data_IF_843726275868
#
_entry.id   IF_843726275868
#
_cell.length_a   1.000
_cell.length_b   1.000
_cell.length_c   1.000
_cell.angle_alpha   90.00
_cell.angle_beta   90.00
_cell.angle_gamma   90.00
#
_symmetry.space_group_name_H-M   'P 1'
#
loop_
_entity.id
_entity.type
_entity.pdbx_description
1 polymer ?
#
# COMPACT_ATOMS: atom_id res chain seq x y z
N UNK A 1 -18.77 -20.85 -8.07
CA UNK A 1 -16.90 -20.80 -8.07
C UNK A 1 -16.71 -19.96 -9.47
N UNK A 2 -17.10 -20.79 -10.75
CA UNK A 2 -16.56 -20.10 -12.17
C UNK A 2 -16.62 -18.54 -12.16
N UNK A 3 -18.05 -18.31 -11.87
CA UNK A 3 -17.99 -16.00 -11.94
C UNK A 3 -16.68 -15.98 -10.80
N UNK A 4 -16.91 -15.92 -9.88
CA UNK A 4 -15.62 -15.18 -9.07
C UNK A 4 -13.83 -15.90 -9.36
N UNK A 5 -14.13 -16.70 -10.01
CA UNK A 5 -12.89 -17.44 -10.87
C UNK A 5 -12.49 -16.13 -11.93
N UNK A 6 -13.69 -16.29 -12.23
CA UNK A 6 -13.78 -15.34 -13.77
C UNK A 6 -13.45 -13.72 -13.47
N UNK A 7 -14.04 -13.32 -12.19
CA UNK A 7 -13.96 -12.09 -12.15
C UNK A 7 -11.94 -11.59 -11.45
N UNK A 8 -11.82 -12.75 -10.64
CA UNK A 8 -10.52 -13.13 -9.90
C UNK A 8 -9.44 -12.39 -11.55
N UNK A 9 -9.65 -13.52 -12.09
CA UNK A 9 -8.76 -13.44 -13.26
C UNK A 9 -8.98 -12.48 -14.30
N UNK A 10 -10.22 -11.70 -14.38
CA UNK A 10 -10.04 -10.42 -15.32
C UNK A 10 -9.36 -9.45 -14.87
N UNK A 11 -9.44 -9.28 -13.14
CA UNK A 11 -8.57 -8.10 -12.27
C UNK A 11 -6.98 -8.39 -12.30
N UNK A 12 -7.28 -9.97 -12.38
CA UNK A 12 -5.34 -9.81 -12.20
C UNK A 12 -4.52 -9.45 -13.89
N UNK A 13 -5.36 -9.72 -15.00
CA UNK A 13 -4.86 -9.38 -16.20
C UNK A 13 -5.25 -7.99 -15.92
N UNK A 14 -5.70 -7.18 -15.92
CA UNK A 14 -6.17 -5.59 -15.73
C UNK A 14 -5.10 -4.92 -14.94
N UNK A 15 -5.02 -5.50 -13.69
CA UNK A 15 -3.41 -5.11 -12.38
C UNK A 15 -2.50 -5.01 -13.66
N UNK A 16 -1.88 -6.20 -14.29
CA UNK A 16 -0.98 -6.44 -15.00
C UNK A 16 -1.00 -5.41 -16.18
N UNK A 17 -1.81 -5.12 -17.06
CA UNK A 17 -1.77 -4.24 -18.27
C UNK A 17 -1.52 -3.12 -17.25
N UNK A 18 -2.12 -2.66 -16.41
CA UNK A 18 -1.94 -0.97 -15.66
C UNK A 18 -0.30 -1.05 -15.26
N UNK A 19 0.35 -2.03 -14.59
CA UNK A 19 1.24 -2.19 -13.79
C UNK A 19 2.44 -2.23 -14.76
N UNK A 20 2.20 -2.94 -16.37
CA UNK A 20 3.41 -2.52 -17.57
C UNK A 20 3.16 -1.40 -18.08
N UNK A 21 2.06 -0.68 -18.41
CA UNK A 21 1.65 0.67 -18.46
C UNK A 21 2.35 1.74 -17.88
N UNK A 22 2.12 1.63 -16.61
CA UNK A 22 3.15 2.34 -15.54
C UNK A 22 4.22 2.61 -15.36
N UNK A 23 5.21 0.99 -15.34
CA UNK A 23 6.64 0.87 -15.88
C UNK A 23 6.89 1.02 -17.34
N UNK A 24 6.26 1.08 -18.19
CA UNK A 24 6.44 2.15 -19.52
C UNK A 24 7.01 3.73 -19.47
N UNK A 25 6.06 4.04 -18.17
CA UNK A 25 6.78 5.74 -18.17
C UNK A 25 7.29 6.14 -16.96
N UNK A 26 8.47 6.97 -17.76
CA UNK A 26 9.60 7.34 -16.96
C UNK A 26 9.37 8.31 -15.54
N UNK A 27 7.86 9.11 -15.41
CA UNK A 27 7.38 9.66 -14.14
C UNK A 27 5.57 9.22 -14.20
N UNK A 28 5.07 7.87 -14.30
CA UNK A 28 4.17 7.91 -13.58
C UNK A 28 3.32 8.74 -12.66
N UNK A 29 1.90 9.15 -12.84
CA UNK A 29 1.49 10.57 -12.08
C UNK A 29 0.54 9.65 -10.35
N UNK A 30 0.59 10.20 -9.48
CA UNK A 30 0.30 9.72 -8.32
C UNK A 30 -1.46 9.46 -8.04
N UNK A 31 -2.11 9.81 -9.37
CA UNK A 31 -3.16 9.16 -9.34
C UNK A 31 -3.15 7.87 -10.10
N UNK A 32 -2.26 7.57 -11.14
CA UNK A 32 -2.13 6.29 -11.47
C UNK A 32 -1.63 5.09 -10.67
N UNK A 33 -0.93 5.66 -10.10
CA UNK A 33 -0.16 4.60 -9.00
C UNK A 33 -1.52 4.43 -8.10
N UNK A 34 -2.17 5.18 -7.25
CA UNK A 34 -3.36 5.61 -6.22
C UNK A 34 -4.62 4.07 -6.80
N UNK A 35 -4.78 4.69 -8.29
CA UNK A 35 -5.75 3.69 -9.13
C UNK A 35 -5.38 2.25 -8.74
N UNK A 36 -4.24 2.14 -9.30
CA UNK A 36 -3.83 0.60 -8.88
C UNK A 36 -3.31 0.06 -7.51
N UNK A 37 -2.77 0.79 -6.52
CA UNK A 37 -3.35 0.34 -5.01
C UNK A 37 -4.86 0.41 -4.57
N UNK A 38 -5.39 1.08 -5.73
CA UNK A 38 -7.09 0.67 -5.19
C UNK A 38 -7.08 -0.74 -5.94
N UNK A 39 -7.22 -0.86 -7.15
CA UNK A 39 -7.36 -2.08 -7.46
C UNK A 39 -6.51 -3.49 -7.02
N UNK A 40 -5.59 -3.33 -6.43
CA UNK A 40 -4.89 -4.35 -5.62
C UNK A 40 -5.32 -4.54 -4.43
N UNK A 41 -6.31 -3.65 -3.85
CA UNK A 41 -7.14 -4.12 -2.95
C UNK A 41 -8.59 -4.98 -3.05
N UNK A 42 -9.27 -4.28 -4.05
CA UNK A 42 -10.16 -5.30 -4.28
C UNK A 42 -9.65 -6.10 -4.97
N UNK A 43 -8.63 -6.30 -5.65
CA UNK A 43 -8.39 -8.02 -6.30
C UNK A 43 -7.98 -9.10 -4.75
N UNK A 44 -7.26 -8.56 -3.50
CA UNK A 44 -7.27 -9.14 -2.85
C UNK A 44 -8.64 -9.16 -2.00
N UNK A 45 -9.52 -8.81 -1.57
CA UNK A 45 -10.82 -8.98 -1.54
C UNK A 45 -11.42 -9.86 -2.31
N UNK A 46 -11.87 -10.09 -3.57
CA UNK A 46 -11.93 -11.14 -4.38
C UNK A 46 -11.44 -12.28 -4.31
N UNK A 47 -10.09 -12.55 -4.37
CA UNK A 47 -9.53 -13.51 -3.75
C UNK A 47 -9.55 -14.04 -2.84
N UNK A 48 -9.89 -13.31 -1.57
CA UNK A 48 -10.18 -13.98 -0.24
C UNK A 48 -11.86 -14.51 -0.45
N UNK A 49 -12.47 -13.92 -0.64
CA UNK A 49 -14.43 -14.08 -1.39
C UNK A 49 -14.29 -15.97 -2.35
N UNK A 50 -12.96 -16.17 -3.29
CA UNK A 50 -13.04 -17.14 -4.28
C UNK A 50 -12.42 -18.14 -3.54
N UNK A 51 -11.53 -18.04 -2.09
CA UNK A 51 -10.84 -18.74 -1.48
C UNK A 51 -11.98 -18.97 -0.35
N UNK A 52 -12.79 -18.22 -0.15
CA UNK A 52 -13.92 -18.87 0.76
C UNK A 52 -15.06 -19.74 0.38
N UNK A 53 -15.48 -18.95 -1.44
CA UNK A 53 -16.19 -20.00 -1.78
C UNK A 53 -15.59 -21.75 -2.18
N UNK A 54 -13.74 -21.36 -2.57
CA UNK A 54 -13.66 -22.63 -2.79
C UNK A 54 -13.77 -23.66 -1.05
N UNK A 55 -13.46 -23.47 0.17
CA UNK A 55 -13.61 -24.03 1.24
C UNK A 55 -15.12 -25.01 1.46
N UNK A 56 -16.06 -23.95 0.40
CA UNK A 56 -17.37 -25.07 0.92
C UNK A 56 -17.56 -25.41 -0.76
N UNK A 57 -17.08 -26.03 -1.75
CA UNK A 57 -17.45 -26.61 -2.92
C UNK A 57 -17.23 -28.34 -2.42
N UNK A 58 -18.14 -28.66 -2.23
CA UNK A 58 -18.21 -29.98 -1.98
C UNK A 58 -17.35 -31.10 -2.99
N UNK A 59 -17.15 -30.86 -3.96
CA UNK A 59 -16.33 -31.91 -5.13
C UNK A 59 -14.95 -31.82 -4.67
N UNK A 60 -14.22 -33.03 -4.37
CA UNK A 60 -12.92 -32.33 -3.84
C UNK A 60 -12.11 -32.55 -4.99
N UNK A 61 -11.92 -32.62 -6.15
CA UNK A 61 -11.36 -32.69 -6.87
C UNK A 61 -11.69 -31.16 -7.95
N UNK A 62 -12.78 -30.22 -7.07
CA UNK A 62 -12.85 -28.77 -7.68
C UNK A 62 -12.48 -27.87 -6.94
N UNK A 63 -12.28 -28.49 -5.38
CA UNK A 63 -11.85 -27.96 -4.25
C UNK A 63 -10.60 -27.47 -4.77
N UNK A 64 -9.89 -29.06 -5.01
CA UNK A 64 -8.19 -28.89 -4.73
C UNK A 64 -7.84 -27.92 -5.91
N UNK A 65 -8.01 -28.44 -7.30
CA UNK A 65 -8.10 -26.85 -8.25
C UNK A 65 -8.30 -25.93 -8.00
N UNK A 66 -9.21 -25.45 -7.19
CA UNK A 66 -9.47 -23.88 -6.72
C UNK A 66 -8.32 -23.46 -5.62
N UNK A 67 -7.95 -24.07 -5.14
CA UNK A 67 -6.78 -24.22 -4.07
C UNK A 67 -5.82 -24.03 -5.05
N UNK A 68 -5.43 -24.69 -5.80
CA UNK A 68 -4.18 -24.20 -6.52
C UNK A 68 -4.23 -22.79 -7.30
N UNK A 69 -5.48 -22.73 -7.39
CA UNK A 69 -5.92 -20.94 -8.32
C UNK A 69 -5.42 -20.41 -7.08
N UNK A 70 -6.06 -20.63 -6.18
CA UNK A 70 -5.77 -19.42 -5.35
C UNK A 70 -4.41 -19.30 -4.42
N UNK A 71 -3.68 -20.49 -4.52
CA UNK A 71 -2.03 -19.78 -4.14
C UNK A 71 -1.94 -19.54 -5.51
N UNK A 72 -1.76 -19.69 -6.43
CA UNK A 72 -1.06 -18.84 -7.90
C UNK A 72 -1.33 -17.34 -7.73
N UNK A 73 -2.62 -17.35 -7.47
CA UNK A 73 -3.56 -15.76 -7.51
C UNK A 73 -2.74 -14.88 -6.29
N UNK A 74 -2.24 -15.84 -5.23
CA UNK A 74 -1.89 -14.74 -3.96
C UNK A 74 -0.20 -14.64 -4.36
N UNK A 75 0.48 -15.16 -5.09
CA UNK A 75 1.81 -15.42 -5.49
C UNK A 75 1.98 -14.03 -6.82
N UNK A 76 1.27 -14.53 -7.54
CA UNK A 76 0.31 -12.72 -8.84
C UNK A 76 0.35 -11.60 -7.84
N UNK A 77 -0.41 -11.59 -6.62
CA UNK A 77 -0.62 -10.55 -5.60
C UNK A 77 0.46 -10.02 -5.08
N UNK A 78 1.25 -10.55 -4.81
CA UNK A 78 2.93 -10.70 -3.76
C UNK A 78 3.80 -9.69 -4.59
N UNK A 79 3.66 -10.15 -5.81
CA UNK A 79 4.36 -9.86 -7.39
C UNK A 79 3.98 -8.52 -7.52
N UNK A 80 3.00 -8.44 -7.68
CA UNK A 80 2.18 -7.04 -8.15
C UNK A 80 2.40 -6.04 -7.42
N UNK A 81 2.22 -6.20 -5.69
CA UNK A 81 2.76 -5.31 -4.63
C UNK A 81 4.26 -4.82 -4.76
N UNK A 82 5.11 -6.24 -5.10
CA UNK A 82 6.51 -5.61 -4.86
C UNK A 82 6.87 -4.75 -6.26
N UNK A 83 5.92 -5.19 -7.62
CA UNK A 83 6.49 -4.38 -8.41
C UNK A 83 5.87 -2.55 -8.32
N UNK A 84 5.12 -2.57 -7.78
CA UNK A 84 3.87 -1.11 -7.17
C UNK A 84 4.78 -0.51 -6.60
N UNK A 85 5.77 -1.15 -5.44
CA UNK A 85 7.03 -0.51 -4.85
C UNK A 85 8.16 -0.25 -5.24
N UNK A 86 8.69 -1.13 -6.42
CA UNK A 86 9.54 -0.27 -7.23
C UNK A 86 9.56 0.39 -8.32
N UNK A 87 7.88 0.82 -8.53
CA UNK A 87 7.79 2.09 -9.50
C UNK A 87 7.48 2.89 -8.47
N UNK A 88 6.79 3.05 -7.55
CA UNK A 88 6.90 3.90 -6.43
C UNK A 88 8.07 4.57 -5.60
N UNK A 89 9.24 3.45 -5.32
CA UNK A 89 10.46 3.88 -5.25
C UNK A 89 11.49 5.17 -6.85
N UNK A 90 11.03 4.50 -7.87
CA UNK A 90 11.93 5.26 -8.93
C UNK A 90 11.54 6.23 -9.03
N UNK A 91 9.80 6.53 -8.50
CA UNK A 91 9.05 8.29 -8.88
C UNK A 91 9.99 8.56 -8.01
N UNK A 92 9.89 8.29 -6.68
CA UNK A 92 10.38 9.17 -5.56
C UNK A 92 12.15 10.08 -5.99
N UNK A 93 12.64 8.58 -6.46
CA UNK A 93 14.38 9.09 -6.56
C UNK A 93 14.22 9.97 -8.10
N UNK A 94 13.38 9.66 -8.65
CA UNK A 94 13.30 10.58 -9.86
C UNK A 94 12.86 12.05 -9.52
N UNK A 95 11.36 12.49 -8.60
CA UNK A 95 11.97 13.38 -7.52
C UNK A 95 12.64 14.29 -6.88
N UNK A 96 13.44 13.07 -6.43
CA UNK A 96 14.71 13.79 -5.12
C UNK A 96 15.72 14.33 -6.53
N UNK A 97 15.70 13.40 -7.79
CA UNK A 97 16.86 14.11 -8.70
C UNK A 97 16.83 15.32 -9.12
N UNK A 98 15.40 15.42 -9.32
CA UNK A 98 14.67 16.90 -9.94
C UNK A 98 14.81 17.97 -8.92
N UNK A 99 14.64 17.56 -7.94
CA UNK A 99 14.55 18.54 -6.77
C UNK A 99 16.13 18.74 -6.48
N UNK A 100 17.11 17.75 -6.57
CA UNK A 100 18.44 18.25 -6.16
C UNK A 100 19.04 18.83 -7.74
N UNK A 101 18.41 18.56 -8.70
CA UNK A 101 19.11 19.54 -9.91
C UNK A 101 18.48 21.11 -9.84
N UNK A 102 17.35 21.13 -9.53
CA UNK A 102 17.22 22.41 -9.38
C UNK A 102 17.95 23.29 -8.25
N UNK A 103 18.05 22.90 -7.21
CA UNK A 103 18.85 22.84 -5.84
C UNK A 103 20.55 23.43 -6.22
N UNK A 104 21.18 22.43 -7.20
CA UNK A 104 22.51 22.01 -7.58
C UNK A 104 22.88 22.84 -8.88
N UNK A 105 21.95 23.31 -9.94
CA UNK A 105 21.81 23.31 -11.31
C UNK A 105 21.79 25.10 -11.25
N UNK A 106 21.53 25.10 -10.10
CA UNK A 106 21.57 26.89 -10.05
C UNK A 106 22.97 27.99 -9.91
N UNK A 107 23.76 27.32 -9.97
CA UNK A 107 25.06 27.87 -9.60
C UNK A 107 26.10 27.68 -11.05
N UNK A 108 26.36 28.29 -11.95
CA UNK A 108 27.77 28.88 -12.51
C UNK A 108 28.01 28.68 -12.03
N UNK A 109 29.60 28.23 -12.03
CA UNK A 109 30.78 28.20 -11.65
C UNK A 109 31.06 29.74 -11.12
N UNK A 110 30.73 30.28 -9.68
CA UNK A 110 31.90 31.15 -8.91
C UNK A 110 31.23 31.30 -7.74
N UNK A 111 32.48 30.89 -6.72
CA UNK A 111 32.05 30.96 -5.63
C UNK A 111 31.51 30.28 -4.43
N UNK A 112 32.36 28.78 -3.95
CA UNK A 112 32.94 28.51 -2.30
C UNK A 112 32.91 29.99 -1.46
N UNK A 113 32.27 30.50 -0.60
CA UNK A 113 32.19 29.78 0.71
C UNK A 113 31.24 29.00 1.59
N UNK A 114 31.98 27.57 1.52
CA UNK A 114 31.32 27.15 3.03
C UNK A 114 31.13 28.15 4.42
N UNK A 115 29.96 29.07 4.29
CA UNK A 115 29.78 30.12 5.36
C UNK A 115 27.95 30.46 5.15
N UNK A 116 27.19 29.92 6.28
CA UNK A 116 25.37 30.31 6.08
C UNK A 116 25.49 31.99 6.48
N UNK A 117 26.47 32.72 7.07
CA UNK A 117 26.43 33.93 7.05
C UNK A 117 27.68 34.34 5.69
N UNK A 118 28.17 34.04 5.27
CA UNK A 118 28.94 34.93 3.89
C UNK A 118 28.16 36.23 3.50
N UNK A 119 26.99 35.59 3.18
CA UNK A 119 26.28 36.78 2.94
C UNK A 119 25.72 38.07 3.86
N UNK A 120 25.98 38.00 4.97
CA UNK A 120 25.82 39.10 5.76
C UNK A 120 27.31 40.07 5.54
N UNK A 121 27.57 40.70 4.89
CA UNK A 121 28.04 41.37 5.09
C UNK A 121 27.83 42.19 6.22
N UNK A 122 28.75 43.54 6.80
CA UNK A 122 28.17 43.52 8.43
C UNK A 122 27.39 44.95 7.96
N UNK A 123 25.85 44.57 8.13
CA UNK A 123 25.23 45.75 7.96
C UNK A 123 25.56 46.39 9.84
N UNK A 124 26.17 47.33 9.56
CA UNK A 124 26.49 48.18 10.37
C UNK A 124 24.71 48.83 10.96
N UNK A 125 24.82 48.65 12.16
CA UNK A 125 23.53 48.18 12.98
C UNK A 125 23.47 49.60 13.61
N UNK A 126 23.27 51.26 13.32
CA UNK A 126 22.87 51.77 14.00
C UNK A 126 21.97 52.31 14.75
N UNK A 127 22.32 51.48 16.21
CA UNK A 127 21.76 51.72 17.62
C UNK A 127 21.50 52.82 18.30
N UNK A 128 20.37 52.96 18.28
CA UNK A 128 20.11 54.71 18.84
C UNK A 128 20.53 54.94 20.49
N UNK A 129 21.88 54.41 20.68
CA UNK A 129 22.15 54.77 22.01
C UNK A 129 23.25 54.65 21.91
N UNK A 130 24.38 55.26 21.74
CA UNK A 130 26.07 55.58 21.54
C UNK A 130 26.47 56.73 21.78
N UNK A 131 27.25 57.03 22.86
CA UNK A 131 27.66 58.45 22.50
C UNK A 131 28.49 58.80 21.25
N UNK A 132 28.40 59.75 21.17
CA UNK A 132 29.34 60.93 20.13
C UNK A 132 30.81 60.32 20.39
N UNK A 133 31.46 60.19 19.32
CA UNK A 133 33.11 60.29 18.50
C UNK A 133 33.14 60.56 17.59
N UNK A 134 32.99 61.80 16.69
CA UNK A 134 33.46 62.04 15.54
C UNK A 134 34.82 62.59 15.41
N UNK A 135 35.67 61.81 14.54
CA UNK A 135 37.15 62.26 13.53
C UNK A 135 36.65 61.72 11.96
N UNK A 136 36.29 62.68 11.39
CA UNK A 136 36.46 62.88 9.75
C UNK A 136 35.82 62.30 9.04
N UNK A 137 34.84 62.49 8.37
CA UNK A 137 35.38 62.91 6.81
C UNK A 137 35.47 61.51 5.69
N UNK A 138 33.78 61.40 4.84
CA UNK A 138 34.15 61.54 3.67
C UNK A 138 32.34 61.28 3.57
N UNK A 139 31.76 62.24 2.45
CA UNK A 139 30.55 62.38 1.76
C UNK A 139 30.56 61.26 0.72
N UNK A 140 29.26 60.06 0.44
CA UNK A 140 29.10 59.49 -0.63
C UNK A 140 27.80 59.57 -0.69
N UNK A 141 26.65 60.54 -1.22
CA UNK A 141 25.54 60.30 -1.43
C UNK A 141 25.40 59.79 -3.17
N UNK A 142 24.98 58.13 -2.94
CA UNK A 142 24.86 57.54 -4.03
C UNK A 142 23.43 57.10 -4.09
N UNK A 143 22.36 58.17 -4.61
CA UNK A 143 21.17 57.64 -5.05
C UNK A 143 20.68 57.12 -5.96
N UNK A 144 20.44 55.74 -5.89
CA UNK A 144 19.91 54.78 -6.78
C UNK A 144 20.23 53.05 -7.38
N UNK A 145 21.59 52.84 -7.27
CA UNK A 145 22.14 52.14 -7.50
C UNK A 145 21.72 50.26 -6.45
N UNK A 146 21.43 50.88 -5.33
CA UNK A 146 20.97 50.02 -4.37
C UNK A 146 19.94 49.65 -3.88
N UNK A 147 18.80 50.31 -4.52
CA UNK A 147 17.47 50.04 -4.46
C UNK A 147 16.76 49.05 -5.04
N UNK A 148 17.41 48.73 -6.36
CA UNK A 148 16.66 47.78 -7.29
C UNK A 148 17.65 46.71 -6.66
N UNK A 149 18.45 46.53 -6.39
CA UNK A 149 18.76 45.24 -6.16
C UNK A 149 17.77 44.66 -4.27
N UNK A 150 17.64 45.62 -3.89
CA UNK A 150 17.21 45.24 -2.47
C UNK A 150 15.50 44.95 -2.94
N UNK A 151 14.99 45.78 -3.82
CA UNK A 151 13.30 45.52 -4.25
C UNK A 151 13.55 44.11 -5.10
N UNK A 152 14.54 43.49 -5.61
CA UNK A 152 14.78 42.68 -6.47
C UNK A 152 14.85 41.12 -5.29
N UNK A 153 15.29 41.70 -4.43
CA UNK A 153 15.58 40.47 -3.12
C UNK A 153 13.62 40.41 -2.36
N UNK A 154 13.35 41.99 -2.30
CA UNK A 154 11.89 41.78 -1.85
C UNK A 154 11.47 40.90 -2.49
N UNK A 155 11.00 41.19 -3.32
CA UNK A 155 10.48 40.47 -4.55
C UNK A 155 10.51 38.99 -4.68
N UNK A 156 11.81 38.64 -4.28
CA UNK A 156 11.89 36.90 -4.78
C UNK A 156 11.34 36.42 -2.93
N UNK A 157 11.98 37.10 -2.41
CA UNK A 157 10.79 36.32 -0.51
C UNK A 157 9.57 36.46 -0.41
N UNK A 158 9.27 37.22 -1.11
CA UNK A 158 7.51 37.63 -1.49
C UNK A 158 6.83 36.39 -2.21
N UNK A 159 7.81 36.17 -3.48
CA UNK A 159 7.08 34.89 -4.33
C UNK A 159 7.96 33.73 -3.72
N UNK A 160 9.00 33.21 -2.88
CA UNK A 160 9.33 32.60 -1.91
C UNK A 160 8.31 32.07 -1.27
N UNK A 161 8.25 33.05 0.03
CA UNK A 161 6.99 32.41 0.47
C UNK A 161 5.50 32.63 -0.08
N UNK A 162 4.80 33.00 -1.01
CA UNK A 162 3.76 32.92 -2.09
C UNK A 162 3.88 30.84 -2.03
N UNK A 163 4.68 30.86 -2.54
CA UNK A 163 5.16 29.22 -3.31
C UNK A 163 4.82 28.68 -2.35
N UNK A 164 5.69 29.15 -1.18
CA UNK A 164 6.16 27.98 0.23
C UNK A 164 4.38 27.89 0.83
N UNK A 165 4.04 28.60 1.02
CA UNK A 165 2.38 28.82 1.46
C UNK A 165 1.38 28.30 0.92
N UNK A 166 1.37 27.79 -0.35
CA UNK A 166 0.69 27.11 -0.98
C UNK A 166 1.19 25.39 -1.01
N UNK A 167 2.89 25.49 -1.31
CA UNK A 167 2.71 24.04 -0.89
C UNK A 167 3.02 23.31 0.54
N UNK A 168 2.82 24.60 1.55
CA UNK A 168 2.56 23.80 2.71
C UNK A 168 0.69 23.44 3.00
N UNK A 169 -0.19 24.64 2.39
CA UNK A 169 -1.27 24.44 2.32
C UNK A 169 -1.56 22.05 1.03
N UNK A 170 -1.10 22.20 0.10
CA UNK A 170 -1.32 21.31 -0.22
C UNK A 170 -0.63 19.99 0.00
N UNK A 171 0.69 19.89 1.34
CA UNK A 171 0.84 19.42 2.15
C UNK A 171 0.31 19.00 3.37
N UNK A 172 -0.91 19.91 3.46
CA UNK A 172 -1.64 19.85 4.63
C UNK A 172 -2.95 19.15 4.38
N UNK A 173 -3.27 19.23 3.30
CA UNK A 173 -4.66 18.74 2.98
C UNK A 173 -4.19 17.32 2.22
N UNK A 174 -3.05 17.06 2.05
CA UNK A 174 -2.66 15.88 1.19
C UNK A 174 -2.43 14.70 3.38
N UNK A 175 -1.80 15.63 3.93
CA UNK A 175 -2.08 14.83 5.46
C UNK A 175 -3.44 14.76 6.11
N UNK A 176 -3.81 15.43 5.81
CA UNK A 176 -5.58 15.47 6.19
C UNK A 176 -6.20 14.09 5.56
N UNK A 177 -5.80 14.60 4.29
CA UNK A 177 -6.62 13.43 3.55
C UNK A 177 -6.25 11.35 3.98
N UNK A 178 -4.94 11.44 4.00
CA UNK A 178 -3.98 10.51 4.47
C UNK A 178 -4.41 10.27 6.53
N UNK A 179 -4.75 11.08 6.99
CA UNK A 179 -4.95 10.57 8.22
C UNK A 179 -6.31 10.58 8.12
N UNK A 180 -7.31 11.14 7.28
CA UNK A 180 -8.84 10.57 7.19
C UNK A 180 -8.71 8.43 6.74
N UNK A 181 -8.18 8.60 5.81
CA UNK A 181 -7.50 7.64 5.07
C UNK A 181 -7.51 5.99 6.38
N UNK A 182 -6.38 6.78 7.01
CA UNK A 182 -5.98 5.93 8.30
C UNK A 182 -6.77 6.02 9.21
N UNK A 183 -7.86 6.75 9.72
CA UNK A 183 -8.64 6.24 10.80
C UNK A 183 -10.07 5.17 10.21
N UNK A 184 -10.40 5.66 8.76
CA UNK A 184 -10.94 4.55 8.11
C UNK A 184 -10.63 3.08 7.73
N UNK A 185 -9.49 2.99 7.59
CA UNK A 185 -8.68 2.15 7.58
C UNK A 185 -9.02 1.30 8.96
N UNK A 186 -8.47 2.10 10.47
CA UNK A 186 -8.56 1.74 11.37
C UNK A 186 -10.18 1.00 11.83
N UNK A 187 -11.01 1.37 11.46
CA UNK A 187 -12.54 1.51 11.39
C UNK A 187 -12.77 -0.27 10.42
N UNK A 188 -12.28 -0.19 8.93
CA UNK A 188 -12.46 -1.26 8.99
C UNK A 188 -11.58 -2.45 9.59
N UNK A 189 -10.45 -2.45 9.92
CA UNK A 189 -9.52 -3.56 10.37
C UNK A 189 -10.76 -3.55 12.20
N UNK A 190 -11.55 -2.89 12.55
CA UNK A 190 -12.19 -3.09 14.08
C UNK A 190 -13.02 -4.05 13.53
N UNK A 191 -13.74 -3.67 12.09
CA UNK A 191 -15.08 -4.63 11.82
C UNK A 191 -14.54 -6.13 11.33
N UNK A 192 -13.38 -6.10 10.51
CA UNK A 192 -12.50 -7.33 10.26
C UNK A 192 -12.26 -7.78 11.63
N UNK A 193 -12.06 -7.56 12.88
CA UNK A 193 -11.26 -8.25 13.86
C UNK A 193 -13.03 -8.76 14.60
N UNK A 194 -13.80 -7.95 14.59
CA UNK A 194 -15.46 -8.34 15.27
C UNK A 194 -15.50 -9.37 14.62
N UNK A 195 -15.49 -9.39 12.58
CA UNK A 195 -16.04 -10.12 12.25
C UNK A 195 -15.78 -11.82 12.35
N UNK A 196 -14.39 -11.67 12.50
CA UNK A 196 -13.05 -12.85 12.88
C UNK A 196 -13.14 -13.30 14.31
N UNK A 197 -13.83 -12.73 15.34
CA UNK A 197 -13.95 -13.15 16.25
C UNK A 197 -15.16 -14.02 15.92
N UNK A 198 -16.23 -13.29 15.56
CA UNK A 198 -17.67 -13.97 15.74
C UNK A 198 -17.31 -15.25 14.61
N UNK A 199 -16.53 -15.38 13.48
CA UNK A 199 -15.88 -16.45 12.71
C UNK A 199 -15.18 -17.70 13.51
N UNK A 200 -14.49 -17.22 14.50
CA UNK A 200 -13.99 -18.11 15.60
C UNK A 200 -15.07 -18.75 16.37
N UNK A 201 -15.77 -18.08 16.58
CA UNK A 201 -16.78 -18.66 17.40
C UNK A 201 -17.84 -19.72 16.83
N UNK A 202 -18.06 -19.63 15.54
CA UNK A 202 -18.33 -20.11 14.44
C UNK A 202 -17.63 -21.15 13.51
N UNK A 203 -16.23 -21.47 13.74
CA UNK A 203 -15.29 -22.70 13.53
C UNK A 203 -15.38 -23.31 14.69
N UNK A 204 -15.25 -22.83 15.98
CA UNK A 204 -16.10 -23.89 17.09
C UNK A 204 -16.91 -24.64 16.64
N UNK A 205 -17.89 -24.15 16.21
CA UNK A 205 -19.17 -24.93 16.12
C UNK A 205 -18.78 -25.91 14.54
N UNK A 206 -18.34 -25.86 13.51
CA UNK A 206 -17.60 -26.42 12.18
C UNK A 206 -16.99 -27.65 12.50
N UNK A 207 -15.80 -26.96 13.81
CA UNK A 207 -15.25 -28.32 14.40
C UNK A 207 -16.34 -29.62 14.61
N UNK A 208 -17.23 -29.41 15.35
CA UNK A 208 -18.45 -30.37 15.40
C UNK A 208 -19.15 -30.86 14.29
N UNK A 209 -19.32 -30.11 13.67
CA UNK A 209 -19.98 -30.83 11.85
C UNK A 209 -18.49 -31.57 11.62
N UNK A 210 -17.69 -31.09 11.46
CA UNK A 210 -16.52 -31.81 10.87
C UNK A 210 -15.84 -33.32 11.46
N UNK A 211 -16.02 -33.69 13.13
CA UNK A 211 -16.03 -34.37 14.34
C UNK A 211 -17.53 -35.26 13.39
N UNK A 212 -18.78 -34.96 13.29
CA UNK A 212 -20.02 -35.73 13.30
C UNK A 212 -19.42 -36.43 11.67
N UNK A 213 -18.91 -35.92 10.84
CA UNK A 213 -18.90 -36.13 9.56
C UNK A 213 -17.51 -37.76 9.79
N UNK A 214 -16.82 -37.28 10.69
CA UNK A 214 -15.83 -38.40 10.94
C UNK A 214 -16.74 -39.54 11.71
N UNK A 215 -17.42 -39.67 12.47
CA UNK A 215 -18.34 -40.03 13.02
C UNK A 215 -18.90 -41.31 12.13
N UNK A 216 -19.57 -40.80 11.22
CA UNK A 216 -20.60 -41.40 10.51
C UNK A 216 -19.31 -42.55 9.26
N UNK A 217 -18.50 -41.99 9.05
CA UNK A 217 -17.27 -42.80 8.26
C UNK A 217 -16.76 -44.28 9.62
N UNK A 218 -16.78 -43.56 10.64
CA UNK A 218 -16.30 -44.93 11.70
C UNK A 218 -17.23 -45.76 11.65
N UNK A 219 -18.76 -45.55 12.12
CA UNK A 219 -20.27 -46.08 11.98
C UNK A 219 -20.46 -47.06 10.83
N UNK A 220 -19.95 -46.39 9.52
CA UNK A 220 -20.24 -47.33 8.37
C UNK A 220 -18.92 -49.09 7.99
N UNK A 221 -18.07 -48.29 8.95
CA UNK A 221 -17.02 -49.31 8.64
C UNK A 221 -17.57 -50.52 9.91
N UNK A 222 -18.32 -50.33 10.83
CA UNK A 222 -18.58 -51.67 11.75
C UNK A 222 -19.91 -52.34 11.28
N UNK A 223 -20.54 -51.16 10.75
CA UNK A 223 -21.76 -52.05 9.66
C UNK A 223 -21.04 -52.71 8.92
N UNK A 224 -20.46 -52.40 8.12
CA UNK A 224 -20.00 -53.32 6.79
C UNK A 224 -19.60 -54.44 7.94
N UNK A 225 -18.59 -54.58 8.62
CA UNK A 225 -17.60 -55.66 9.47
C UNK A 225 -19.19 -56.60 9.77
N UNK A 226 -20.03 -56.05 10.08
CA UNK A 226 -21.45 -56.63 11.04
C UNK A 226 -21.74 -57.22 9.88
N UNK A 227 -22.05 -57.03 8.73
CA UNK A 227 -22.75 -57.91 7.75
C UNK A 227 -21.93 -59.04 6.77
N UNK A 228 -20.59 -58.49 7.06
CA UNK A 228 -19.75 -59.98 7.35
C UNK A 228 -19.70 -61.57 7.68
N UNK A 229 -19.47 -60.93 8.53
CA UNK A 229 -20.08 -61.64 9.98
C UNK A 229 -21.16 -62.51 9.58
N UNK A 230 -22.08 -61.60 9.51
CA UNK A 230 -23.22 -62.05 9.13
C UNK A 230 -23.84 -63.39 8.00
N UNK A 231 -23.41 -62.68 7.51
CA UNK A 231 -23.05 -64.19 5.97
C UNK A 231 -22.04 -64.71 6.27
N UNK A 232 -21.39 -64.99 6.71
CA UNK A 232 -20.36 -66.06 7.25
C UNK A 232 -21.27 -67.21 7.94
N UNK A 233 -21.69 -66.65 8.77
CA UNK A 233 -22.67 -67.42 9.96
C UNK A 233 -24.04 -68.18 8.83
N UNK A 234 -24.37 -67.33 8.40
CA UNK A 234 -25.51 -67.92 7.12
C UNK A 234 -25.19 -69.15 6.28
N UNK A 235 -23.90 -68.61 5.45
CA UNK A 235 -22.97 -69.92 4.64
C UNK A 235 -22.80 -71.20 6.13
N UNK A 236 -22.57 -70.80 7.28
CA UNK A 236 -22.22 -72.22 8.14
C UNK A 236 -23.30 -72.79 7.92
N UNK A 237 -24.64 -72.02 8.58
CA UNK A 237 -25.56 -72.80 9.02
C UNK A 237 -26.44 -73.21 7.97
N UNK A 238 -26.25 -73.23 6.57
CA UNK A 238 -27.25 -73.59 5.74
C UNK A 238 -25.52 -74.86 5.23
N UNK A 239 -24.57 -75.17 5.24
CA UNK A 239 -23.53 -75.98 5.42
C UNK A 239 -24.02 -77.33 6.52
N UNK A 240 -24.35 -77.05 7.71
CA UNK A 240 -24.50 -77.73 8.89
C UNK A 240 -25.49 -78.13 8.90
N UNK A 241 -26.55 -77.98 8.10
CA UNK A 241 -27.95 -78.56 8.14
C UNK A 241 -28.23 -78.78 7.03
N UNK A 242 -27.67 -78.92 5.93
CA UNK A 242 -27.65 -79.85 4.32
C UNK A 242 -26.68 -80.84 4.66
N UNK A 243 -25.99 -81.07 6.03
CA UNK A 243 -24.83 -82.15 6.01
C UNK A 243 -25.16 -83.11 6.97
#
# INVERSE_FOLDING_TARGET
MNVAYNTVLRQSKAIRSDLSNLESKNLPTPAEIGSVSVSLTSFSKSLDEYHNLARHEIVPKKQEEAYERVKKFREELSEFRGSLDVVKRTREEAQHNHNRSELLGRRPYNATPENPYANAAPTTTHSSFQPRHTSSNSTSLTTGAGDEMREAHAFREQNFFNNTNHALDDFIARGQAVLGDLGQQRETLKNTQKRLYGIANTLGVSGDTIRMVERRAREDKWIFVAGVIIFFLFCWLVLHFLR
#
